data_IF_095254105037
#
_entry.id   IF_095254105037
#
_cell.length_a   1.000
_cell.length_b   1.000
_cell.length_c   1.000
_cell.angle_alpha   90.00
_cell.angle_beta   90.00
_cell.angle_gamma   90.00
#
_symmetry.space_group_name_H-M   'P 1'
#
loop_
_entity.id
_entity.type
_entity.pdbx_description
1 polymer ?
#
# COMPACT_ATOMS: atom_id res chain seq x y z
N UNK A 1 -31.95 -39.25 37.86
CA UNK A 1 -32.13 -38.00 37.24
C UNK A 1 -30.92 -36.98 37.90
N UNK A 2 -29.84 -36.80 37.32
CA UNK A 2 -28.57 -36.34 38.11
C UNK A 2 -28.37 -35.02 37.38
N UNK A 3 -28.76 -33.13 38.10
CA UNK A 3 -29.23 -32.65 37.72
C UNK A 3 -27.62 -31.68 37.47
N UNK A 4 -27.10 -31.09 36.31
CA UNK A 4 -26.07 -31.04 36.04
C UNK A 4 -26.04 -29.48 35.93
N UNK A 5 -25.55 -28.80 37.23
CA UNK A 5 -25.74 -27.20 37.26
C UNK A 5 -24.79 -27.03 36.24
N UNK A 6 -24.72 -26.44 35.23
CA UNK A 6 -24.15 -25.36 34.33
C UNK A 6 -23.77 -24.44 35.21
N UNK A 7 -21.66 -24.83 35.96
CA UNK A 7 -21.31 -23.45 36.37
C UNK A 7 -21.18 -22.20 35.55
N UNK A 8 -22.14 -21.18 35.53
CA UNK A 8 -22.13 -20.08 34.83
C UNK A 8 -19.85 -19.44 34.55
N UNK A 9 -19.46 -19.16 33.51
CA UNK A 9 -18.57 -18.90 33.51
C UNK A 9 -17.78 -17.77 34.68
N UNK A 10 -16.82 -17.58 35.07
CA UNK A 10 -16.63 -16.26 36.39
C UNK A 10 -16.51 -15.29 35.10
N UNK A 11 -16.43 -14.40 35.91
CA UNK A 11 -16.87 -13.09 34.69
C UNK A 11 -14.89 -12.72 34.48
N UNK A 12 -14.57 -13.41 35.39
CA UNK A 12 -12.86 -12.93 35.24
C UNK A 12 -12.11 -13.80 33.74
N UNK A 13 -12.90 -14.55 33.42
CA UNK A 13 -12.53 -15.83 32.49
C UNK A 13 -12.92 -14.94 31.21
N UNK A 14 -13.99 -14.55 31.27
CA UNK A 14 -14.36 -14.06 30.07
C UNK A 14 -14.15 -12.52 29.59
N UNK A 15 -13.13 -12.22 30.57
CA UNK A 15 -12.43 -10.71 30.63
C UNK A 15 -11.03 -10.89 29.60
N UNK A 16 -10.59 -12.19 30.06
CA UNK A 16 -9.43 -12.66 29.65
C UNK A 16 -9.17 -13.35 28.51
N UNK A 17 -9.97 -13.90 28.26
CA UNK A 17 -10.35 -14.05 26.92
C UNK A 17 -10.55 -13.17 25.64
N UNK A 18 -11.54 -11.93 26.04
CA UNK A 18 -12.08 -11.44 25.60
C UNK A 18 -10.37 -9.85 24.97
N UNK A 19 -9.79 -9.66 26.48
CA UNK A 19 -8.89 -8.94 26.31
C UNK A 19 -7.59 -10.05 24.86
N UNK A 20 -7.62 -11.16 25.14
CA UNK A 20 -6.53 -12.14 24.59
C UNK A 20 -7.11 -11.86 22.82
N UNK A 21 -8.11 -11.36 22.86
CA UNK A 21 -8.98 -11.74 21.06
C UNK A 21 -8.83 -9.95 20.09
N UNK A 22 -8.54 -9.35 21.45
CA UNK A 22 -8.62 -7.35 21.64
C UNK A 22 -7.00 -7.12 21.54
N UNK A 23 -5.91 -7.21 21.49
CA UNK A 23 -5.01 -6.83 21.79
C UNK A 23 -4.53 -6.39 23.05
N UNK A 24 -5.37 -7.06 24.20
CA UNK A 24 -5.31 -6.50 25.64
C UNK A 24 -5.72 -5.09 25.53
N UNK A 25 -6.33 -4.77 24.68
CA UNK A 25 -7.03 -2.93 25.06
C UNK A 25 -8.96 -3.76 25.00
N UNK A 26 -9.57 -2.78 26.06
CA UNK A 26 -11.01 -3.27 26.17
C UNK A 26 -11.53 -1.37 26.63
N UNK A 27 -12.52 -0.98 26.06
CA UNK A 27 -13.73 0.12 26.20
C UNK A 27 -14.26 -0.27 27.42
N UNK A 28 -14.50 1.16 28.21
CA UNK A 28 -15.56 0.69 29.58
C UNK A 28 -16.86 0.68 28.56
N UNK A 29 -17.24 0.54 27.56
CA UNK A 29 -18.52 0.07 27.48
C UNK A 29 -18.33 -1.45 27.18
N UNK A 30 -17.67 -2.10 26.85
CA UNK A 30 -17.13 -3.27 26.34
C UNK A 30 -16.80 -4.40 27.71
N UNK A 31 -16.03 -3.96 28.63
CA UNK A 31 -15.91 -3.96 29.71
C UNK A 31 -17.43 -4.43 31.20
N UNK A 32 -18.07 -3.14 31.25
CA UNK A 32 -19.51 -2.99 30.85
C UNK A 32 -20.84 -4.54 31.00
N UNK A 33 -20.48 -4.45 29.40
CA UNK A 33 -21.38 -5.97 28.86
C UNK A 33 -20.48 -6.86 29.27
N UNK A 34 -19.22 -7.16 29.12
CA UNK A 34 -18.20 -8.34 30.01
C UNK A 34 -18.88 -8.26 31.33
N UNK A 35 -19.46 -7.51 31.68
CA UNK A 35 -19.88 -7.78 33.45
C UNK A 35 -18.71 -6.97 34.93
N UNK A 36 -17.75 -6.02 34.26
CA UNK A 36 -17.16 -5.28 34.94
C UNK A 36 -17.36 -4.10 35.42
N UNK A 37 -17.88 -3.46 36.77
CA UNK A 37 -18.18 -2.54 37.31
C UNK A 37 -16.90 -1.52 36.73
N UNK A 38 -17.55 -0.37 36.79
CA UNK A 38 -16.74 1.22 36.39
C UNK A 38 -15.29 0.42 37.59
N UNK A 39 -16.26 0.75 38.84
CA UNK A 39 -14.77 0.79 40.07
C UNK A 39 -14.24 -0.47 40.09
N UNK A 40 -14.39 -1.64 39.55
CA UNK A 40 -13.49 -2.15 39.31
C UNK A 40 -12.70 -2.39 37.92
N UNK A 41 -12.93 -1.80 36.96
CA UNK A 41 -11.84 -0.87 35.79
C UNK A 41 -10.73 -0.34 36.76
N UNK A 42 -11.30 0.86 37.28
CA UNK A 42 -10.80 1.72 38.02
C UNK A 42 -9.54 1.34 38.76
N UNK A 43 -10.00 0.30 39.76
CA UNK A 43 -9.14 -0.55 40.85
C UNK A 43 -8.02 -1.20 40.35
N UNK A 44 -8.18 -1.43 38.67
CA UNK A 44 -7.51 -2.55 38.04
C UNK A 44 -6.14 -1.06 37.56
N UNK A 45 -6.67 -0.28 37.49
CA UNK A 45 -6.05 0.98 36.77
C UNK A 45 -5.10 1.43 37.85
N UNK A 46 -5.61 1.94 39.13
CA UNK A 46 -4.96 2.07 40.11
C UNK A 46 -3.81 1.31 40.73
N UNK A 47 -3.83 -0.12 40.05
CA UNK A 47 -2.96 -1.05 41.08
C UNK A 47 -2.03 -1.17 40.04
N UNK A 48 -1.72 -0.36 38.55
CA UNK A 48 -0.94 -0.49 37.89
C UNK A 48 -1.53 -1.70 36.54
N UNK A 49 -2.16 -2.94 36.84
CA UNK A 49 -2.43 -3.85 36.20
C UNK A 49 -3.13 -3.49 34.95
N UNK A 50 -3.69 -2.41 34.54
CA UNK A 50 -4.46 -1.88 33.29
C UNK A 50 -3.94 -0.82 33.15
N UNK A 51 -3.48 -0.09 31.97
CA UNK A 51 -3.20 0.96 31.68
C UNK A 51 -3.93 1.93 31.08
N UNK A 52 -3.89 3.33 31.20
CA UNK A 52 -5.53 4.07 30.32
C UNK A 52 -4.84 4.56 29.17
N UNK A 53 -5.09 3.67 28.19
CA UNK A 53 -4.82 4.57 27.03
C UNK A 53 -5.79 6.12 26.51
N UNK A 54 -6.58 6.16 26.60
CA UNK A 54 -7.60 7.49 26.78
C UNK A 54 -8.86 7.65 27.76
N UNK A 55 -9.30 8.63 27.83
CA UNK A 55 -10.86 8.52 27.98
C UNK A 55 -12.08 7.02 27.40
N UNK A 56 -11.97 6.65 28.29
CA UNK A 56 -13.10 4.97 28.49
C UNK A 56 -12.18 3.78 27.39
N UNK A 57 -10.74 4.23 26.90
CA UNK A 57 -10.17 3.12 26.02
C UNK A 57 -8.66 2.64 27.43
N UNK A 58 -8.64 1.33 27.60
CA UNK A 58 -7.76 0.61 28.56
C UNK A 58 -7.03 -0.61 28.26
N UNK A 59 -6.04 -0.53 28.61
CA UNK A 59 -5.11 -1.70 27.91
C UNK A 59 -4.49 -2.50 29.37
N UNK A 60 -4.57 -4.18 29.06
CA UNK A 60 -4.30 -4.62 30.40
C UNK A 60 -2.46 -4.75 30.39
N UNK A 61 -1.77 -4.61 31.17
CA UNK A 61 -0.75 -4.42 31.69
C UNK A 61 0.30 -5.76 31.75
N UNK A 62 -0.38 -6.67 31.49
CA UNK A 62 0.39 -8.11 31.84
C UNK A 62 0.70 -8.65 30.48
N UNK A 63 0.82 -8.20 28.97
CA UNK A 63 1.06 -8.30 28.16
C UNK A 63 1.90 -6.96 27.20
N UNK A 64 2.69 -7.11 26.27
CA UNK A 64 3.36 -6.30 25.52
C UNK A 64 2.47 -5.43 24.42
N UNK A 65 2.42 -4.11 24.95
CA UNK A 65 1.62 -3.02 23.62
C UNK A 65 2.49 -2.98 22.42
N UNK A 66 1.63 -3.80 22.00
CA UNK A 66 1.77 -4.01 20.39
C UNK A 66 1.57 -2.70 19.50
N UNK A 67 1.90 -2.96 18.24
CA UNK A 67 1.03 -1.83 17.06
C UNK A 67 -0.25 -2.50 16.57
N UNK A 68 -0.82 -3.80 17.15
CA UNK A 68 -2.17 -3.84 16.79
C UNK A 68 -2.99 -3.56 17.83
N UNK A 69 -2.61 -3.52 19.50
CA UNK A 69 -2.99 -2.71 20.53
C UNK A 69 -2.87 -0.99 20.24
N UNK A 70 -1.94 -0.69 19.48
CA UNK A 70 -1.71 0.73 19.26
C UNK A 70 -2.90 1.28 18.53
N UNK A 71 -2.71 0.35 17.47
CA UNK A 71 -3.85 1.02 16.52
C UNK A 71 -5.49 0.44 16.56
N UNK A 72 -5.59 -0.32 17.87
CA UNK A 72 -6.95 -0.71 18.11
C UNK A 72 -7.80 -0.01 18.97
N UNK A 73 -6.62 0.49 20.00
CA UNK A 73 -6.65 1.94 21.11
C UNK A 73 -7.15 3.46 20.40
N UNK A 74 -5.98 3.63 19.65
CA UNK A 74 -6.40 4.40 18.89
C UNK A 74 -7.82 5.16 18.00
N UNK A 75 -8.53 4.06 17.50
CA UNK A 75 -9.55 3.67 16.56
C UNK A 75 -10.49 4.45 17.82
N UNK A 76 -10.69 2.85 18.79
CA UNK A 76 -11.73 3.11 20.21
C UNK A 76 -11.76 4.37 20.69
N UNK A 77 -10.62 4.87 20.75
CA UNK A 77 -10.46 6.22 21.38
C UNK A 77 -11.12 7.71 20.32
N UNK A 78 -11.46 7.54 18.99
CA UNK A 78 -12.35 7.92 18.38
C UNK A 78 -13.68 7.64 18.27
N UNK A 79 -14.33 6.50 19.54
CA UNK A 79 -15.67 6.39 19.27
C UNK A 79 -16.04 5.07 19.32
N UNK A 80 -16.98 4.60 18.99
CA UNK A 80 -18.02 3.28 18.75
C UNK A 80 -17.90 3.89 16.96
N UNK A 81 -17.79 4.64 16.16
CA UNK A 81 -18.30 4.84 14.78
C UNK A 81 -17.29 4.80 13.97
N UNK A 82 -15.82 5.14 15.20
CA UNK A 82 -14.44 5.14 14.27
C UNK A 82 -13.98 4.17 13.43
N UNK A 83 -13.26 4.50 12.31
CA UNK A 83 -13.12 3.51 11.50
C UNK A 83 -11.32 3.94 10.93
N UNK A 84 -10.48 2.36 11.28
CA UNK A 84 -9.09 2.83 10.88
C UNK A 84 -9.54 3.20 9.63
N UNK A 85 -8.19 3.93 8.76
CA UNK A 85 -8.39 4.19 7.28
C UNK A 85 -6.91 4.54 6.83
N UNK A 86 -6.95 4.67 5.21
CA UNK A 86 -5.05 4.95 5.26
C UNK A 86 -4.11 3.85 5.30
N UNK A 87 -2.58 3.97 5.56
CA UNK A 87 -2.07 3.61 5.79
C UNK A 87 -2.48 2.40 7.14
N UNK A 88 -2.99 2.84 7.87
CA UNK A 88 -3.47 2.27 9.32
C UNK A 88 -4.66 1.36 9.08
N UNK A 89 -5.76 1.25 8.00
CA UNK A 89 -6.05 -0.03 7.56
C UNK A 89 -5.98 -0.60 6.65
N UNK A 90 -4.81 -0.65 5.88
CA UNK A 90 -3.90 -1.26 4.73
C UNK A 90 -2.90 -2.26 5.66
N UNK A 91 -1.79 -1.59 6.52
CA UNK A 91 -1.55 -2.62 7.60
C UNK A 91 -2.56 -3.34 8.49
N UNK A 92 -3.83 -2.93 8.91
CA UNK A 92 -4.69 -4.12 9.49
C UNK A 92 -5.14 -4.98 7.83
N UNK A 93 -4.88 -4.74 7.13
CA UNK A 93 -5.20 -5.47 6.19
C UNK A 93 -4.42 -6.82 5.77
N UNK A 94 -2.90 -6.49 6.39
CA UNK A 94 -2.06 -6.90 5.83
C UNK A 94 -1.74 -6.49 4.50
N UNK A 95 -1.68 -5.49 3.51
CA UNK A 95 -1.57 -4.95 2.86
C UNK A 95 -0.01 -4.78 2.52
N UNK A 96 0.23 -4.00 3.63
CA UNK A 96 1.37 -3.32 4.26
C UNK A 96 2.30 -4.18 5.39
N UNK A 97 3.53 -4.41 5.23
CA UNK A 97 4.11 -5.17 6.17
C UNK A 97 4.21 -4.19 7.61
N UNK A 98 4.98 -2.75 7.21
CA UNK A 98 5.19 -2.68 8.39
C UNK A 98 3.79 -1.35 8.97
N UNK A 99 4.07 -1.55 10.08
CA UNK A 99 2.32 -0.62 10.94
C UNK A 99 2.69 1.28 11.12
N UNK A 100 1.82 1.94 10.65
CA UNK A 100 2.33 3.62 10.19
C UNK A 100 3.03 4.37 11.59
N UNK A 101 3.53 5.31 11.30
CA UNK A 101 4.06 5.69 12.79
C UNK A 101 2.75 6.79 13.21
N UNK A 102 1.83 7.42 12.03
CA UNK A 102 0.65 7.82 12.86
C UNK A 102 -0.56 7.03 11.88
N UNK A 103 -1.58 6.58 13.31
CA UNK A 103 -2.91 5.60 13.29
C UNK A 103 -3.81 6.95 11.99
N UNK A 104 -3.98 6.66 11.43
CA UNK A 104 -5.32 7.38 10.91
C UNK A 104 -6.60 6.96 11.07
N UNK A 105 -7.49 7.32 11.31
CA UNK A 105 -8.77 7.17 11.82
C UNK A 105 -9.75 8.34 11.22
N UNK A 106 -10.79 7.68 10.45
CA UNK A 106 -12.41 8.31 10.23
C UNK A 106 -13.40 8.58 11.47
N UNK A 107 -13.41 9.39 11.02
CA UNK A 107 -14.86 9.75 12.23
C UNK A 107 -15.99 10.28 11.73
N UNK A 108 -17.09 9.84 11.83
CA UNK A 108 -18.59 10.49 10.92
C UNK A 108 -18.35 12.07 11.31
N UNK A 109 -19.02 13.36 10.24
CA UNK A 109 -18.75 14.64 9.60
C UNK A 109 -19.16 15.20 11.29
N UNK A 110 -19.83 14.99 11.85
CA UNK A 110 -20.62 15.60 13.20
C UNK A 110 -19.51 14.78 14.79
N UNK A 111 -18.95 13.95 14.34
CA UNK A 111 -18.30 14.17 15.75
C UNK A 111 -16.99 14.77 15.90
N UNK A 112 -16.70 14.95 17.10
CA UNK A 112 -15.65 15.65 17.66
C UNK A 112 -14.64 15.22 18.47
N UNK A 113 -13.75 14.79 18.49
CA UNK A 113 -12.55 14.50 19.45
C UNK A 113 -11.38 15.62 19.25
N UNK A 114 -10.47 15.84 20.42
CA UNK A 114 -9.80 16.43 20.59
C UNK A 114 -8.49 15.58 20.28
N UNK A 115 -7.33 16.58 19.48
CA UNK A 115 -6.36 15.66 18.79
C UNK A 115 -5.60 15.16 19.71
N UNK A 116 -4.62 14.08 19.33
CA UNK A 116 -4.04 13.16 19.88
C UNK A 116 -2.58 12.78 19.21
N UNK A 117 -1.75 12.48 20.03
CA UNK A 117 -0.17 12.47 19.21
C UNK A 117 -0.56 10.84 18.85
N UNK A 118 0.07 10.84 17.86
CA UNK A 118 0.02 9.75 16.85
C UNK A 118 -0.97 9.05 16.53
N UNK A 119 -2.06 9.69 16.78
CA UNK A 119 -3.43 10.45 15.89
C UNK A 119 -3.95 10.78 14.75
N UNK A 120 -3.93 10.78 13.97
CA UNK A 120 -4.75 11.54 12.34
C UNK A 120 -5.93 11.43 12.36
N UNK A 121 -6.95 12.46 12.91
CA UNK A 121 -8.29 12.08 12.63
C UNK A 121 -8.66 12.58 11.09
N UNK A 122 -9.78 11.87 10.60
CA UNK A 122 -10.71 12.60 9.40
C UNK A 122 -12.11 12.40 9.72
N UNK A 123 -12.82 13.33 8.87
CA UNK A 123 -14.30 13.45 9.33
C UNK A 123 -14.81 13.53 8.05
N UNK A 124 -15.32 12.16 8.05
CA UNK A 124 -16.30 11.79 6.70
C UNK A 124 -17.68 11.46 7.19
N UNK A 125 -18.38 11.11 6.63
CA UNK A 125 -19.57 10.41 6.48
C UNK A 125 -19.13 8.63 5.38
N UNK A 126 -18.92 7.91 5.87
CA UNK A 126 -18.08 6.98 5.24
C UNK A 126 -19.76 6.02 4.49
N UNK A 127 -19.74 5.41 3.48
CA UNK A 127 -20.71 4.35 2.49
C UNK A 127 -20.72 3.19 3.81
N UNK A 128 -21.74 2.40 4.32
CA UNK A 128 -21.41 1.64 4.53
C UNK A 128 -21.18 0.61 4.42
N UNK A 129 -21.06 0.25 3.03
CA UNK A 129 -19.95 -0.64 1.95
C UNK A 129 -18.73 -0.35 2.32
N UNK A 130 -18.21 0.75 2.24
CA UNK A 130 -16.78 1.25 2.66
C UNK A 130 -16.35 0.86 3.73
N UNK A 131 -17.01 0.21 5.28
CA UNK A 131 -16.88 -0.60 6.28
C UNK A 131 -16.67 -1.54 6.51
N UNK A 132 -15.66 -2.69 6.88
CA UNK A 132 -15.99 -4.02 7.42
C UNK A 132 -15.50 -3.93 8.87
N UNK A 133 -15.28 -4.99 9.63
CA UNK A 133 -14.97 -5.29 10.39
C UNK A 133 -13.59 -6.35 10.38
N UNK A 134 -12.84 -6.10 11.10
CA UNK A 134 -11.86 -7.32 11.03
C UNK A 134 -10.64 -7.42 11.71
N UNK A 135 -10.90 -8.36 13.14
CA UNK A 135 -10.26 -9.07 13.91
C UNK A 135 -11.17 -7.99 15.27
N UNK A 136 -12.57 -7.69 15.38
CA UNK A 136 -13.25 -6.97 16.22
C UNK A 136 -13.26 -5.36 15.80
N UNK A 137 -12.16 -4.68 14.73
CA UNK A 137 -12.13 -3.42 14.31
C UNK A 137 -12.81 -2.84 13.37
N UNK A 138 -13.50 -1.69 13.11
CA UNK A 138 -13.42 -1.02 11.93
C UNK A 138 -12.89 -0.50 11.45
N UNK A 139 -12.40 -1.05 10.24
CA UNK A 139 -11.64 -0.32 8.92
C UNK A 139 -12.47 -0.11 7.64
N UNK A 140 -11.46 0.49 7.00
CA UNK A 140 -12.70 1.14 5.71
C UNK A 140 -12.48 -0.30 4.71
N UNK A 141 -13.41 -0.40 3.91
CA UNK A 141 -13.72 -2.21 2.89
C UNK A 141 -11.49 -1.96 2.48
N UNK A 142 -11.11 -3.18 2.01
CA UNK A 142 -9.58 -3.04 1.06
C UNK A 142 -9.77 -2.33 -0.05
N UNK A 143 -10.82 -1.88 -0.90
CA UNK A 143 -10.86 -0.97 -1.89
C UNK A 143 -10.54 -0.08 -1.72
N UNK A 144 -11.06 0.85 -0.54
CA UNK A 144 -11.38 2.30 -0.23
C UNK A 144 -10.21 2.47 0.30
N UNK A 145 -9.49 1.22 1.19
CA UNK A 145 -7.82 1.13 1.71
C UNK A 145 -6.88 1.40 1.09
N UNK A 146 -6.93 0.46 -0.17
CA UNK A 146 -6.05 0.91 -0.74
C UNK A 146 -6.07 2.11 -1.40
N UNK A 147 -7.09 2.72 -2.02
CA UNK A 147 -6.84 3.70 -2.62
C UNK A 147 -6.77 4.80 -1.90
N UNK A 148 -7.14 4.66 -0.76
CA UNK A 148 -6.39 6.03 0.34
C UNK A 148 -4.95 5.93 0.99
N UNK A 149 -4.78 4.84 0.80
CA UNK A 149 -3.47 4.40 1.45
C UNK A 149 -2.02 4.90 0.05
N UNK A 150 -2.79 4.30 -0.92
CA UNK A 150 -1.95 4.66 -1.88
C UNK A 150 -1.45 6.19 -2.36
N UNK A 151 -2.59 7.26 -1.99
CA UNK A 151 -2.46 8.58 -2.36
C UNK A 151 -1.75 9.44 -1.47
N UNK A 152 -0.91 8.43 -0.03
CA UNK A 152 -0.60 8.74 0.86
C UNK A 152 0.98 8.63 0.61
N UNK A 153 2.12 9.11 1.21
CA UNK A 153 3.71 8.91 1.04
C UNK A 153 3.56 7.71 2.13
N UNK A 154 4.57 6.79 1.83
CA UNK A 154 4.39 5.94 1.68
C UNK A 154 3.44 4.13 1.62
N UNK A 155 3.13 4.55 1.02
CA UNK A 155 1.78 3.63 -0.21
C UNK A 155 2.25 3.77 -1.59
N UNK A 156 2.22 4.88 -1.60
CA UNK A 156 2.57 4.95 -3.67
C UNK A 156 2.35 4.11 -4.50
N UNK A 157 2.76 4.04 -5.43
CA UNK A 157 2.08 3.42 -6.83
C UNK A 157 2.34 1.59 -5.99
N UNK A 158 3.30 1.38 -5.15
CA UNK A 158 4.08 -0.34 -4.75
C UNK A 158 2.60 -0.77 -3.92
N UNK A 159 1.98 0.18 -3.17
CA UNK A 159 0.73 -0.58 -2.73
C UNK A 159 0.05 -0.53 -3.43
N UNK A 160 -0.45 -0.18 -4.47
CA UNK A 160 -1.81 -0.18 -4.99
C UNK A 160 -1.09 -1.33 -6.13
N UNK A 161 -0.07 -1.62 -6.44
CA UNK A 161 0.49 -2.81 -7.34
C UNK A 161 0.73 -3.82 -6.87
N UNK A 162 1.15 -4.39 -5.63
CA UNK A 162 0.61 -5.41 -4.71
C UNK A 162 -0.82 -6.00 -4.34
N UNK A 163 -1.35 -4.74 -3.94
CA UNK A 163 -2.97 -4.58 -3.75
C UNK A 163 -3.85 -5.79 -5.10
N UNK A 164 -3.18 -5.51 -6.15
CA UNK A 164 -3.73 -5.51 -7.84
C UNK A 164 -3.37 -6.89 -8.04
N UNK A 165 -2.49 -7.32 -7.42
CA UNK A 165 -2.01 -8.49 -7.69
C UNK A 165 -2.29 -9.97 -7.00
N UNK A 166 -2.70 -9.62 -5.69
CA UNK A 166 -3.35 -10.17 -4.49
C UNK A 166 -4.44 -10.00 -3.81
N UNK A 167 -5.20 -9.07 -3.97
CA UNK A 167 -6.15 -8.37 -2.89
C UNK A 167 -7.51 -7.94 -3.54
N UNK A 168 -7.70 -7.51 -5.14
CA UNK A 168 -8.80 -6.52 -5.11
C UNK A 168 -8.42 -6.66 -6.70
N UNK A 169 -9.35 -6.44 -7.44
CA UNK A 169 -9.33 -6.00 -8.73
C UNK A 169 -9.82 -4.32 -9.55
N UNK A 170 -9.03 -3.76 -10.10
CA UNK A 170 -9.36 -2.03 -10.55
C UNK A 170 -10.49 -1.71 -10.86
N UNK A 171 -11.39 -2.51 -11.01
CA UNK A 171 -12.92 -2.30 -11.46
C UNK A 171 -13.63 -1.86 -9.97
N UNK A 172 -12.76 -2.59 -8.93
CA UNK A 172 -13.61 -2.04 -7.72
C UNK A 172 -12.98 -1.07 -7.25
N UNK A 173 -11.45 -0.62 -7.42
CA UNK A 173 -10.97 0.62 -6.86
C UNK A 173 -11.53 1.77 -7.67
N UNK A 174 -11.89 1.74 -8.92
CA UNK A 174 -12.25 2.81 -9.87
C UNK A 174 -13.98 3.07 -9.49
N UNK A 175 -14.95 1.54 -8.86
CA UNK A 175 -15.86 2.27 -8.33
C UNK A 175 -16.05 2.75 -7.19
N UNK A 176 -15.02 2.54 -5.84
CA UNK A 176 -14.74 2.93 -4.74
C UNK A 176 -14.52 4.52 -4.86
N UNK A 177 -13.55 4.67 -5.61
CA UNK A 177 -13.44 6.18 -6.33
C UNK A 177 -13.93 6.79 -6.49
N UNK A 178 -14.75 6.69 -7.81
CA UNK A 178 -16.14 7.59 -8.30
C UNK A 178 -16.82 7.76 -7.05
N UNK A 179 -17.43 7.02 -6.07
CA UNK A 179 -18.04 7.38 -4.73
C UNK A 179 -17.56 7.90 -3.90
N UNK A 180 -16.40 8.22 -3.78
CA UNK A 180 -15.70 8.94 -3.21
C UNK A 180 -14.99 10.09 -3.88
N UNK A 181 -15.39 10.45 -5.28
CA UNK A 181 -14.80 11.67 -5.76
C UNK A 181 -14.73 13.41 -5.04
N UNK A 182 -13.81 13.90 -4.89
CA UNK A 182 -13.68 15.35 -4.28
C UNK A 182 -13.18 15.01 -3.10
N UNK A 183 -12.86 14.03 -2.36
CA UNK A 183 -12.21 13.90 -1.09
C UNK A 183 -11.03 14.55 -1.42
N UNK A 184 -9.94 14.45 -0.20
CA UNK A 184 -8.53 14.80 -0.16
C UNK A 184 -8.22 13.46 -0.33
N UNK A 185 -7.21 13.89 -1.43
CA UNK A 185 -6.03 12.68 -2.02
C UNK A 185 -6.78 11.67 -2.95
N UNK A 186 -8.20 12.22 -3.64
CA UNK A 186 -8.72 11.53 -4.89
C UNK A 186 -7.84 12.17 -6.05
N UNK A 187 -7.29 12.92 -6.04
CA UNK A 187 -6.29 13.67 -7.45
C UNK A 187 -5.24 12.60 -7.53
N UNK A 188 -4.44 12.18 -6.62
CA UNK A 188 -3.36 11.41 -6.65
C UNK A 188 -3.64 9.93 -6.69
N UNK A 189 -5.02 9.36 -6.04
CA UNK A 189 -5.42 8.45 -6.24
C UNK A 189 -5.78 8.17 -7.77
N UNK A 190 -6.36 9.02 -8.02
CA UNK A 190 -6.95 9.06 -9.77
C UNK A 190 -5.96 8.72 -9.98
N UNK A 191 -4.79 9.51 -10.64
CA UNK A 191 -3.85 9.38 -11.17
C UNK A 191 -3.17 7.65 -11.45
N UNK A 192 -3.03 7.59 -10.07
CA UNK A 192 -2.73 6.17 -10.15
C UNK A 192 -3.60 5.31 -10.21
N UNK A 193 -4.76 5.17 -9.94
CA UNK A 193 -5.96 4.62 -11.06
C UNK A 193 -6.15 4.20 -12.25
N UNK A 194 -6.15 5.75 -12.82
CA UNK A 194 -5.49 6.46 -14.56
C UNK A 194 -4.07 5.21 -15.15
N UNK A 195 -3.26 5.40 -14.08
CA UNK A 195 -1.19 4.69 -14.77
C UNK A 195 -2.37 3.53 -14.37
N UNK A 196 -2.38 2.84 -13.54
CA UNK A 196 -2.88 1.58 -13.39
C UNK A 196 -4.21 0.74 -14.42
N UNK A 197 -4.93 1.54 -15.37
CA UNK A 197 -5.26 1.17 -16.50
C UNK A 197 -4.43 0.97 -17.30
N UNK A 198 -4.96 0.56 -18.80
CA UNK A 198 -4.03 0.30 -20.33
C UNK A 198 -3.22 1.58 -20.60
N UNK A 199 -3.72 3.06 -19.92
CA UNK A 199 -2.86 4.35 -20.20
C UNK A 199 -1.75 4.09 -19.40
N UNK A 200 -1.43 2.58 -18.48
CA UNK A 200 0.09 2.88 -18.14
C UNK A 200 1.71 2.62 -18.76
N UNK A 201 1.25 2.19 -19.77
CA UNK A 201 2.25 2.04 -20.84
C UNK A 201 2.59 3.35 -21.28
N UNK A 202 1.71 4.34 -21.51
CA UNK A 202 1.99 5.75 -21.97
C UNK A 202 1.95 6.89 -20.93
N UNK A 203 1.85 6.61 -20.14
CA UNK A 203 2.32 7.23 -18.92
C UNK A 203 3.85 6.86 -18.21
N UNK A 204 4.12 5.70 -18.41
CA UNK A 204 5.33 4.97 -17.70
C UNK A 204 6.14 5.66 -19.12
N UNK A 205 5.94 5.12 -20.61
CA UNK A 205 6.67 6.11 -21.62
C UNK A 205 7.39 7.85 -21.15
N UNK A 206 6.13 8.66 -20.95
CA UNK A 206 6.35 9.61 -20.46
C UNK A 206 7.21 10.39 -19.68
N UNK A 207 7.07 9.30 -18.74
CA UNK A 207 8.12 9.04 -17.09
C UNK A 207 9.13 9.07 -17.47
N UNK A 208 9.42 7.77 -18.09
CA UNK A 208 11.30 7.71 -18.95
C UNK A 208 11.57 8.97 -19.20
N UNK A 209 11.24 9.77 -20.13
CA UNK A 209 11.58 10.76 -21.27
C UNK A 209 11.59 11.45 -20.20
N UNK A 210 10.95 11.79 -19.32
CA UNK A 210 11.25 13.20 -18.60
C UNK A 210 12.36 12.96 -17.39
N UNK A 211 12.45 11.56 -17.24
CA UNK A 211 13.27 11.34 -16.12
C UNK A 211 14.87 11.22 -16.76
N UNK A 212 15.02 11.06 -17.99
CA UNK A 212 16.59 11.24 -19.27
C UNK A 212 16.70 12.98 -19.43
N UNK A 213 15.54 13.42 -19.59
CA UNK A 213 15.80 15.02 -19.72
C UNK A 213 16.44 15.35 -18.45
N UNK A 214 15.95 15.03 -17.39
CA UNK A 214 16.17 15.40 -16.40
C UNK A 214 17.52 15.17 -16.07
N UNK A 215 17.88 13.78 -16.14
CA UNK A 215 19.64 13.59 -15.76
C UNK A 215 20.41 13.51 -17.02
N UNK A 216 19.97 14.65 -17.86
CA UNK A 216 20.95 14.86 -19.14
C UNK A 216 21.29 13.94 -19.91
N UNK A 217 20.87 12.75 -19.57
CA UNK A 217 20.91 11.71 -20.70
C UNK A 217 20.31 12.11 -21.97
N UNK A 218 21.48 11.98 -23.51
CA UNK A 218 20.63 12.25 -24.51
C UNK A 218 21.24 11.29 -25.79
N UNK A 219 20.91 11.00 -27.05
CA UNK A 219 20.82 9.92 -27.64
C UNK A 219 20.12 9.07 -28.38
N UNK A 220 18.96 8.83 -27.49
CA UNK A 220 18.01 8.47 -27.33
C UNK A 220 16.71 8.96 -28.68
N UNK A 221 15.90 7.62 -28.92
CA UNK A 221 15.42 7.78 -29.45
C UNK A 221 13.64 7.45 -29.19
N UNK A 222 12.59 7.82 -29.36
CA UNK A 222 11.68 7.37 -28.54
C UNK A 222 10.65 6.78 -29.76
N UNK A 223 9.93 5.75 -29.55
CA UNK A 223 9.22 4.84 -30.85
C UNK A 223 9.92 4.34 -31.87
N UNK A 224 11.29 3.54 -31.54
CA UNK A 224 12.56 3.18 -32.42
C UNK A 224 12.11 2.34 -33.22
N UNK A 225 12.02 2.56 -34.51
CA UNK A 225 11.67 1.11 -35.45
C UNK A 225 12.95 0.12 -35.29
N UNK A 226 12.56 -0.81 -34.82
CA UNK A 226 13.65 -1.89 -34.93
C UNK A 226 13.42 -3.48 -35.59
N UNK A 227 13.45 -3.53 -36.74
CA UNK A 227 13.01 -4.63 -37.60
C UNK A 227 11.75 -4.71 -37.59
N UNK A 228 10.76 -5.44 -37.22
CA UNK A 228 9.32 -5.62 -37.29
C UNK A 228 8.88 -4.78 -35.87
N UNK A 229 9.59 -4.26 -34.90
CA UNK A 229 9.15 -4.15 -33.61
C UNK A 229 9.35 -2.54 -33.47
N UNK A 230 8.33 -2.01 -32.75
CA UNK A 230 8.97 -0.43 -32.20
C UNK A 230 8.90 -0.41 -30.27
N UNK A 231 10.22 -0.34 -30.48
CA UNK A 231 10.88 0.09 -29.17
C UNK A 231 10.29 1.26 -28.41
N UNK A 232 10.00 1.96 -27.49
CA UNK A 232 9.71 2.84 -26.66
C UNK A 232 10.28 3.58 -26.56
N UNK A 233 11.73 3.37 -26.10
CA UNK A 233 12.57 4.41 -26.32
C UNK A 233 14.71 3.61 -26.58
N UNK A 234 15.16 4.14 -27.67
CA UNK A 234 16.23 3.09 -27.65
C UNK A 234 17.53 4.60 -27.81
N UNK A 235 18.87 3.88 -27.68
CA UNK A 235 19.65 4.28 -27.73
C UNK A 235 20.64 3.73 -28.89
N UNK A 236 20.42 3.94 -30.23
CA UNK A 236 21.38 3.62 -31.36
C UNK A 236 22.71 3.46 -31.66
N UNK A 237 23.29 4.02 -30.72
CA UNK A 237 24.57 4.16 -30.49
C UNK A 237 25.35 3.16 -30.02
N UNK A 238 24.56 2.99 -28.84
CA UNK A 238 24.58 1.50 -27.79
C UNK A 238 24.03 0.88 -27.70
N UNK A 239 22.74 0.45 -29.26
CA UNK A 239 22.14 -0.78 -29.00
C UNK A 239 21.42 -1.23 -28.10
N UNK A 240 21.11 -0.27 -27.09
CA UNK A 240 20.31 -0.06 -26.04
C UNK A 240 18.89 -0.19 -26.42
N UNK A 241 17.99 -0.68 -25.91
CA UNK A 241 16.47 -0.89 -26.40
C UNK A 241 15.93 -1.01 -25.04
N UNK A 242 14.91 0.18 -24.99
CA UNK A 242 13.80 0.37 -23.18
C UNK A 242 13.03 0.46 -23.93
N UNK A 243 12.06 -1.43 -22.95
CA UNK A 243 10.69 -0.99 -23.35
C UNK A 243 10.28 -0.74 -21.53
N UNK A 244 8.81 0.12 -21.42
CA UNK A 244 8.17 0.55 -20.51
C UNK A 244 6.83 -0.36 -20.35
N UNK A 245 7.06 -1.37 -19.32
CA UNK A 245 5.88 -1.91 -18.95
C UNK A 245 4.72 -0.91 -17.75
N UNK A 246 3.81 -0.96 -18.23
CA UNK A 246 2.45 -0.73 -17.15
C UNK A 246 2.84 -1.60 -15.43
N UNK A 247 1.72 -1.64 -15.35
CA UNK A 247 1.69 -2.04 -13.47
C UNK A 247 2.21 -3.93 -13.78
N UNK A 248 2.96 -4.41 -12.92
CA UNK A 248 3.61 -5.94 -12.94
C UNK A 248 2.10 -6.76 -13.35
N UNK A 249 1.10 -6.58 -12.42
CA UNK A 249 0.07 -7.63 -13.01
C UNK A 249 -0.94 -7.39 -14.41
N UNK A 250 -0.51 -6.57 -14.74
CA UNK A 250 -1.50 -6.01 -16.15
C UNK A 250 -0.99 -7.43 -17.35
N UNK A 251 0.09 -7.82 -17.43
CA UNK A 251 0.35 -8.90 -18.50
C UNK A 251 -0.52 -10.01 -18.59
N UNK A 252 -1.14 -10.28 -19.45
CA UNK A 252 -2.04 -11.35 -20.29
C UNK A 252 -0.84 -12.51 -20.86
N UNK A 253 -1.69 -13.79 -20.68
CA UNK A 253 -0.79 -14.81 -20.99
C UNK A 253 -0.18 -14.84 -22.24
N UNK A 254 -0.77 -14.23 -23.83
CA UNK A 254 -0.78 -14.24 -24.85
C UNK A 254 0.67 -12.80 -25.19
N UNK A 255 0.13 -11.33 -23.96
CA UNK A 255 1.55 -10.76 -24.48
C UNK A 255 2.20 -10.88 -23.87
N UNK A 256 2.60 -11.48 -22.77
CA UNK A 256 3.68 -12.24 -22.31
C UNK A 256 4.53 -13.26 -23.32
N UNK A 257 3.57 -14.03 -23.79
CA UNK A 257 4.58 -15.12 -25.34
C UNK A 257 5.30 -13.78 -26.03
N UNK A 258 4.20 -13.03 -26.53
CA UNK A 258 4.51 -12.10 -28.01
C UNK A 258 5.88 -11.01 -26.92
N UNK A 259 6.08 -10.84 -25.61
CA UNK A 259 6.93 -10.22 -25.20
C UNK A 259 8.35 -10.97 -25.33
N UNK A 260 8.31 -12.12 -25.07
CA UNK A 260 9.35 -13.17 -24.57
C UNK A 260 9.88 -13.44 -26.39
N UNK A 261 9.18 -13.24 -27.20
CA UNK A 261 9.58 -13.42 -28.99
C UNK A 261 10.28 -12.29 -28.95
N UNK A 262 9.33 -10.90 -28.94
CA UNK A 262 10.20 -9.69 -29.37
C UNK A 262 11.81 -9.67 -28.42
N UNK A 263 11.82 -9.69 -27.45
CA UNK A 263 13.13 -9.22 -26.48
C UNK A 263 13.73 -10.47 -27.40
N UNK A 264 13.92 -11.78 -27.67
CA UNK A 264 14.57 -12.70 -28.22
C UNK A 264 15.19 -12.08 -29.46
N UNK A 265 14.06 -11.89 -29.78
CA UNK A 265 14.64 -11.03 -31.06
C UNK A 265 15.52 -9.64 -31.69
N UNK A 266 15.06 -8.76 -30.56
CA UNK A 266 15.54 -7.34 -30.27
C UNK A 266 17.54 -8.27 -30.19
N UNK A 267 17.44 -9.07 -28.77
CA UNK A 267 18.63 -9.82 -28.54
C UNK A 267 19.75 -10.33 -29.86
N UNK A 268 18.83 -10.99 -30.73
CA UNK A 268 19.21 -11.84 -31.72
C UNK A 268 19.90 -10.60 -32.90
N UNK A 269 19.19 -8.87 -32.75
CA UNK A 269 20.01 -8.14 -33.78
C UNK A 269 21.29 -7.49 -32.52
N UNK A 270 21.84 -8.10 -31.31
CA UNK A 270 22.85 -7.61 -30.54
C UNK A 270 22.41 -6.63 -29.96
N UNK A 271 21.27 -6.26 -29.59
CA UNK A 271 20.61 -5.12 -28.98
C UNK A 271 20.45 -5.78 -27.36
N UNK A 272 21.25 -4.68 -26.42
CA UNK A 272 20.25 -4.89 -24.81
C UNK A 272 19.52 -3.90 -24.85
N UNK A 273 17.91 -5.46 -24.23
CA UNK A 273 16.85 -4.82 -23.57
C UNK A 273 17.15 -4.56 -22.56
N UNK A 274 16.88 -3.36 -21.82
CA UNK A 274 16.23 -2.90 -20.28
C UNK A 274 14.73 -2.75 -20.20
N UNK A 275 14.12 -3.29 -19.33
CA UNK A 275 12.63 -3.06 -19.13
C UNK A 275 12.35 -2.29 -17.88
N UNK A 276 11.89 -1.53 -17.82
CA UNK A 276 11.44 -0.98 -16.85
C UNK A 276 9.60 -0.70 -15.94
N UNK A 277 9.41 -1.07 -14.99
CA UNK A 277 7.80 -1.19 -14.56
C UNK A 277 7.39 0.54 -14.91
N UNK A 278 5.94 0.64 -14.24
CA UNK A 278 5.86 1.83 -13.99
C UNK A 278 6.14 2.03 -12.20
N UNK A 279 6.45 1.08 -11.52
CA UNK A 279 6.69 1.26 -10.37
C UNK A 279 8.27 1.42 -10.39
N UNK A 280 9.10 0.82 -11.03
CA UNK A 280 10.62 1.42 -11.23
C UNK A 280 10.59 3.13 -11.34
N UNK A 281 10.29 3.51 -12.04
CA UNK A 281 10.22 5.15 -12.87
C UNK A 281 9.63 6.24 -11.94
N UNK A 282 8.69 5.55 -11.43
CA UNK A 282 7.79 6.10 -9.95
C UNK A 282 8.58 6.09 -8.05
N UNK A 283 9.30 5.02 -8.04
CA UNK A 283 9.98 4.79 -6.86
C UNK A 283 11.27 4.68 -6.59
N UNK A 284 12.10 4.06 -7.86
CA UNK A 284 13.01 3.68 -8.03
C UNK A 284 13.97 4.83 -9.27
N UNK A 285 13.51 5.67 -9.64
CA UNK A 285 13.91 6.22 -10.50
C UNK A 285 15.43 7.32 -10.68
N UNK A 286 16.40 6.48 -9.59
CA UNK A 286 17.66 7.09 -9.38
C UNK A 286 18.40 5.15 -9.82
N UNK A 287 17.74 4.49 -9.81
CA UNK A 287 18.16 3.33 -9.94
C UNK A 287 17.60 2.83 -11.29
N UNK A 288 16.96 3.46 -11.88
CA UNK A 288 16.82 2.92 -13.08
C UNK A 288 17.89 3.87 -14.38
N UNK A 289 18.27 5.32 -14.10
CA UNK A 289 19.08 5.89 -14.35
C UNK A 289 20.43 5.32 -14.44
N UNK A 290 20.49 4.76 -13.61
CA UNK A 290 22.07 4.52 -13.16
C UNK A 290 22.39 3.22 -14.26
N UNK A 291 21.07 2.24 -13.95
CA UNK A 291 20.97 1.14 -15.29
C UNK A 291 21.47 1.26 -16.39
N UNK A 292 20.82 2.52 -16.84
CA UNK A 292 20.69 3.39 -18.06
C UNK A 292 22.11 3.29 -18.34
N UNK A 293 23.08 4.14 -17.42
CA UNK A 293 24.38 4.52 -17.66
C UNK A 293 25.41 3.73 -17.81
N UNK A 294 24.85 2.66 -16.62
CA UNK A 294 26.20 1.38 -16.44
C UNK A 294 25.65 0.76 -18.04
N UNK A 295 24.61 0.71 -18.91
CA UNK A 295 24.45 -0.43 -20.03
C UNK A 295 25.21 0.49 -21.02
N UNK A 296 25.09 2.20 -21.09
CA UNK A 296 25.89 2.83 -22.00
C UNK A 296 27.80 2.85 -22.29
N UNK A 297 27.45 2.78 -20.97
CA UNK A 297 29.19 2.30 -20.18
C UNK A 297 29.87 1.63 -21.10
N UNK A 298 29.15 -0.01 -20.76
CA UNK A 298 29.44 -1.04 -20.96
C UNK A 298 29.68 -1.48 -22.31
N UNK A 299 28.90 -0.59 -23.45
CA UNK A 299 28.83 -0.41 -24.85
C UNK A 299 29.65 0.01 -25.22
N UNK A 300 29.75 1.48 -24.88
CA UNK A 300 31.15 2.27 -24.84
C UNK A 300 32.16 1.67 -25.14
N UNK A 301 32.63 1.00 -24.57
CA UNK A 301 34.05 -0.09 -24.04
C UNK A 301 34.12 -1.03 -25.09
N UNK A 302 33.17 -2.07 -24.77
CA UNK A 302 33.11 -3.17 -25.96
C UNK A 302 33.66 -2.24 -27.32
N UNK A 303 32.84 -1.59 -27.97
CA UNK A 303 32.87 -0.75 -29.45
C UNK A 303 34.49 0.27 -29.72
N UNK A 304 35.15 0.04 -28.50
CA UNK A 304 36.60 0.71 -28.73
C UNK A 304 37.39 -0.61 -28.39
N UNK A 305 37.32 -1.48 -27.85
CA UNK A 305 38.03 -3.48 -27.89
C UNK A 305 38.00 -3.60 -29.30
N UNK A 306 36.83 -3.72 -30.09
CA UNK A 306 37.25 -4.42 -31.65
C UNK A 306 37.74 -3.30 -32.55
N UNK A 307 37.94 -1.93 -32.15
CA UNK A 307 38.91 -0.93 -33.19
C UNK A 307 40.43 -1.33 -33.34
N UNK A 308 40.65 -1.68 -32.09
CA UNK A 308 42.38 -2.34 -31.75
C UNK A 308 42.22 -3.69 -32.12
N UNK A 309 41.52 -4.18 -32.65
CA UNK A 309 42.01 -6.15 -32.68
C UNK A 309 41.76 -5.97 -34.67
N UNK A 310 42.05 -5.31 -35.43
CA UNK A 310 41.54 -5.41 -36.62
C UNK A 310 42.75 -4.59 -37.18
N UNK A 311 43.47 -4.16 -36.43
CA UNK A 311 45.18 -3.28 -37.04
C UNK A 311 46.14 -4.39 -36.94
N UNK A 312 45.90 -5.64 -36.96
CA UNK A 312 47.34 -6.79 -36.59
C UNK A 312 47.19 -7.79 -37.81
#
# INVERSE_FOLDING_TARGET
MGNRLTVAPRPNGVIDDYLREHDGVITLAQAKQAGLSRQAVYRRVRSGKWLRCSPGVYFADDRPFTDSARVRAAVWSAGSNATASGLAAAWWHEVTKYPPDTVEVTIPRTGHHPPRHGIRLRRRDLDPHDIVERRGLRVTALPLTVVEAAARRGGGAKLMDSALQRHTELRDLWRVHLRNKGRHGSPAARRLLIAAADGARSEAERLLIKLLKEAGITGWRANYRLGRWVIDVAFPAYKIAIETDGWAFHSDHEDFQKDRVKQNEIALMGWQVLRFTWLDLTEYPQRVIAEIRFAMECRSGAAASFRTGAAR
#
